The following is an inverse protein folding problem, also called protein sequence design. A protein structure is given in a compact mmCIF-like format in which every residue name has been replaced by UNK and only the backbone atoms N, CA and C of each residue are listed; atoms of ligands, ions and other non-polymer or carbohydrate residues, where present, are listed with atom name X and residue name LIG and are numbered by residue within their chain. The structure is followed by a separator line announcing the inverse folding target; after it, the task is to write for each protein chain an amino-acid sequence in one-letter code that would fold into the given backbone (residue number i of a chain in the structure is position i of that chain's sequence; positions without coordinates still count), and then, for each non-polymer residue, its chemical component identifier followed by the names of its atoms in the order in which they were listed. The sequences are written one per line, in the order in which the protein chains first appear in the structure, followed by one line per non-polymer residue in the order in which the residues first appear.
data_IF_558693936130
#
_entry.id   IF_558693936130
#
_cell.length_a   1.000
_cell.length_b   1.000
_cell.length_c   1.000
_cell.angle_alpha   90.00
_cell.angle_beta   90.00
_cell.angle_gamma   90.00
#
_symmetry.space_group_name_H-M   'P 1'
#
loop_
_entity.id
_entity.type
_entity.pdbx_description
1 polymer ?
#
# COMPACT_ATOMS: atom_id res chain seq x y z
N UNK A 1 -29.63 44.72 -34.35
CA UNK A 1 -28.48 44.69 -33.88
C UNK A 1 -29.11 44.01 -32.29
N UNK A 2 -28.76 42.90 -32.82
CA UNK A 2 -29.25 41.85 -31.48
C UNK A 2 -28.03 40.92 -31.32
N UNK A 3 -27.26 40.34 -32.59
CA UNK A 3 -26.43 38.96 -32.67
C UNK A 3 -25.17 38.96 -32.04
N UNK A 4 -24.90 40.13 -31.20
CA UNK A 4 -23.05 39.94 -30.93
C UNK A 4 -23.91 39.32 -29.11
N UNK A 5 -24.91 40.09 -28.79
CA UNK A 5 -24.79 39.75 -27.21
C UNK A 5 -25.19 38.04 -26.50
N UNK A 6 -25.76 37.85 -27.33
CA UNK A 6 -26.50 35.89 -26.97
C UNK A 6 -24.78 35.37 -27.32
N UNK A 7 -24.03 35.51 -28.43
CA UNK A 7 -22.79 34.79 -28.67
C UNK A 7 -22.22 34.73 -27.37
N UNK A 8 -21.53 36.06 -26.64
CA UNK A 8 -21.01 35.88 -26.01
C UNK A 8 -21.36 35.33 -24.83
N UNK A 9 -23.00 35.47 -24.40
CA UNK A 9 -23.57 34.87 -23.45
C UNK A 9 -23.83 33.38 -23.33
N UNK A 10 -23.56 32.56 -24.50
CA UNK A 10 -23.48 31.06 -24.96
C UNK A 10 -22.04 30.53 -24.34
N UNK A 11 -21.37 31.48 -24.56
CA UNK A 11 -20.17 30.93 -24.46
C UNK A 11 -19.73 31.11 -22.85
N UNK A 12 -20.18 32.25 -22.24
CA UNK A 12 -19.49 32.52 -21.26
C UNK A 12 -20.90 31.24 -20.17
N UNK A 13 -21.99 30.82 -20.74
CA UNK A 13 -22.67 29.54 -20.28
C UNK A 13 -21.73 28.35 -20.16
N UNK A 14 -21.37 28.36 -21.62
CA UNK A 14 -20.18 27.00 -21.84
C UNK A 14 -19.34 26.74 -21.24
N UNK A 15 -18.30 28.15 -20.65
CA UNK A 15 -17.39 28.28 -19.90
C UNK A 15 -17.28 28.05 -18.72
N UNK A 16 -18.79 28.47 -17.67
CA UNK A 16 -19.30 27.98 -16.28
C UNK A 16 -19.07 27.02 -16.37
N UNK A 17 -20.27 25.71 -17.52
CA UNK A 17 -20.55 24.64 -17.42
C UNK A 17 -18.77 23.48 -17.49
N UNK A 18 -17.90 23.69 -18.90
CA UNK A 18 -17.14 23.46 -18.76
C UNK A 18 -16.10 23.53 -17.26
N UNK A 19 -15.42 24.67 -16.82
CA UNK A 19 -14.80 25.05 -15.80
C UNK A 19 -15.46 24.71 -14.53
N UNK A 20 -16.69 24.89 -14.04
CA UNK A 20 -17.42 24.16 -12.82
C UNK A 20 -17.82 22.61 -12.49
N UNK A 21 -18.06 22.46 -13.79
CA UNK A 21 -18.42 21.18 -13.61
C UNK A 21 -17.68 19.81 -14.60
N UNK A 22 -17.15 20.19 -15.33
CA UNK A 22 -16.69 19.16 -16.72
C UNK A 22 -15.15 19.03 -16.59
N UNK A 23 -14.13 20.14 -16.31
CA UNK A 23 -13.14 19.95 -16.13
C UNK A 23 -12.56 19.60 -14.54
N UNK A 24 -13.31 19.80 -13.59
CA UNK A 24 -13.27 19.36 -12.44
C UNK A 24 -13.04 17.79 -12.30
N UNK A 25 -14.14 17.49 -12.89
CA UNK A 25 -14.50 15.85 -13.47
C UNK A 25 -13.13 15.16 -13.80
N UNK A 26 -13.32 15.94 -15.43
CA UNK A 26 -11.83 15.37 -15.63
C UNK A 26 -10.89 15.52 -14.80
N UNK A 27 -10.40 16.57 -14.31
CA UNK A 27 -9.35 16.49 -13.56
C UNK A 27 -9.40 14.95 -12.38
N UNK A 28 -10.16 15.24 -11.33
CA UNK A 28 -10.52 13.83 -10.47
C UNK A 28 -10.43 12.84 -11.54
N UNK A 29 -10.89 12.33 -12.77
CA UNK A 29 -10.68 10.61 -13.39
C UNK A 29 -9.07 11.04 -13.39
N UNK A 30 -8.10 11.62 -13.71
CA UNK A 30 -6.80 11.85 -14.01
C UNK A 30 -6.13 11.36 -12.53
N UNK A 31 -6.27 12.64 -11.83
CA UNK A 31 -5.58 12.54 -10.85
C UNK A 31 -5.97 11.39 -9.58
N UNK A 32 -6.96 11.08 -9.60
CA UNK A 32 -7.58 10.09 -8.15
C UNK A 32 -6.62 8.69 -8.73
N UNK A 33 -7.00 7.93 -9.42
CA UNK A 33 -5.85 7.03 -9.68
C UNK A 33 -4.48 6.90 -9.83
N UNK A 34 -3.99 8.59 -10.41
CA UNK A 34 -2.37 8.37 -10.60
C UNK A 34 -2.01 8.58 -8.71
N UNK A 35 -2.79 9.30 -7.99
CA UNK A 35 -2.40 9.61 -6.51
C UNK A 35 -2.19 7.96 -5.95
N UNK A 36 -3.32 7.35 -6.13
CA UNK A 36 -3.90 5.78 -5.67
C UNK A 36 -2.85 5.20 -6.07
N UNK A 37 -2.06 5.24 -7.17
CA UNK A 37 -0.88 4.48 -7.67
C UNK A 37 0.51 5.16 -7.19
N UNK A 38 0.68 6.38 -7.10
CA UNK A 38 1.53 6.84 -6.43
C UNK A 38 1.83 6.39 -4.50
N UNK A 39 0.64 6.43 -3.89
CA UNK A 39 0.43 6.27 -2.77
C UNK A 39 1.07 4.80 -2.21
N UNK A 40 1.13 3.56 -3.29
CA UNK A 40 1.58 2.25 -3.19
C UNK A 40 3.26 2.62 -2.99
N UNK A 41 3.88 3.70 -3.32
CA UNK A 41 5.63 3.60 -3.40
C UNK A 41 6.53 3.85 -2.08
N UNK A 42 7.34 3.22 -1.88
CA UNK A 42 7.90 3.21 -1.05
C UNK A 42 8.47 4.67 -0.65
N UNK A 43 8.63 5.66 -1.92
CA UNK A 43 9.13 6.63 -1.55
C UNK A 43 7.55 7.65 -0.92
N UNK A 44 6.66 7.23 -1.37
CA UNK A 44 5.74 7.84 -0.82
C UNK A 44 5.47 7.83 0.66
N UNK A 45 5.57 5.81 1.38
CA UNK A 45 5.87 5.88 2.62
C UNK A 45 6.78 6.27 3.33
N UNK A 46 7.83 6.90 2.61
CA UNK A 46 9.42 7.35 3.59
C UNK A 46 8.97 9.05 3.59
N UNK A 47 7.82 9.18 3.15
CA UNK A 47 7.64 10.70 3.65
C UNK A 47 7.18 10.76 4.86
N UNK A 48 6.88 10.13 5.62
CA UNK A 48 6.19 9.70 7.01
C UNK A 48 8.03 9.08 7.77
N UNK A 49 8.40 10.20 9.05
CA UNK A 49 9.08 9.76 9.66
C UNK A 49 9.43 8.47 10.63
N UNK A 50 7.66 8.38 10.87
CA UNK A 50 7.47 6.86 11.84
C UNK A 50 7.57 5.80 10.85
N UNK A 51 7.73 5.65 9.73
CA UNK A 51 8.23 4.83 8.16
C UNK A 51 9.40 4.32 8.45
N UNK A 52 10.56 5.45 8.90
CA UNK A 52 11.96 5.41 9.21
C UNK A 52 12.39 3.75 9.35
N UNK A 53 12.25 2.94 10.60
CA UNK A 53 12.80 2.48 11.10
C UNK A 53 12.19 0.90 9.96
N UNK A 54 10.93 0.93 9.61
CA UNK A 54 10.69 0.31 8.12
C UNK A 54 11.60 0.17 7.18
N UNK A 55 11.43 1.33 6.59
CA UNK A 55 12.53 1.33 5.16
C UNK A 55 13.36 1.16 5.19
N UNK A 56 14.73 1.34 6.70
CA UNK A 56 16.04 0.96 6.93
C UNK A 56 15.86 -0.31 6.80
N UNK A 57 14.97 -1.09 7.88
CA UNK A 57 14.63 -2.95 7.14
C UNK A 57 14.69 -3.25 6.39
N UNK A 58 14.27 -2.69 5.14
CA UNK A 58 14.01 -2.83 3.86
C UNK A 58 15.61 -2.85 3.20
N UNK A 59 16.16 -1.95 3.57
CA UNK A 59 17.74 -1.52 3.04
C UNK A 59 19.17 -1.97 3.46
N UNK A 60 18.77 -2.52 5.00
CA UNK A 60 19.70 -3.44 5.82
C UNK A 60 20.92 -4.33 4.77
N UNK A 61 22.08 -3.93 4.84
CA UNK A 61 22.38 -4.74 3.93
C UNK A 61 22.89 -5.81 4.80
N UNK A 62 22.83 -6.51 5.36
CA UNK A 62 22.82 -8.33 5.44
C UNK A 62 21.50 -8.70 5.45
N UNK A 63 20.14 -8.31 4.57
CA UNK A 63 19.95 -8.97 4.21
C UNK A 63 18.33 -9.38 5.30
N UNK A 64 18.41 -9.11 6.95
CA UNK A 64 17.74 -9.50 8.08
C UNK A 64 16.28 -9.57 7.43
N UNK A 65 15.35 -10.64 8.10
CA UNK A 65 13.79 -10.16 7.99
C UNK A 65 13.24 -10.80 6.28
N UNK A 66 12.18 -11.05 6.02
CA UNK A 66 11.13 -11.04 5.13
C UNK A 66 11.42 -9.52 3.66
N UNK A 67 11.11 -8.68 4.50
CA UNK A 67 10.88 -7.73 4.08
C UNK A 67 12.12 -7.03 3.03
N UNK A 68 13.38 -7.37 3.55
CA UNK A 68 14.79 -7.05 2.89
C UNK A 68 14.93 -7.76 1.76
N UNK A 69 14.77 -9.29 2.26
CA UNK A 69 15.02 -10.14 1.32
C UNK A 69 13.99 -10.09 -0.26
N UNK A 70 12.85 -9.30 -0.10
CA UNK A 70 11.90 -9.35 -0.86
C UNK A 70 12.10 -7.79 -2.10
N UNK A 71 12.81 -7.07 -1.03
CA UNK A 71 13.23 -5.68 -1.92
C UNK A 71 14.72 -5.52 -2.49
N UNK A 72 15.52 -6.18 -1.76
CA UNK A 72 16.82 -6.28 -2.17
C UNK A 72 16.93 -6.89 -3.47
N UNK A 73 16.45 -8.34 -3.37
CA UNK A 73 16.47 -9.46 -4.43
C UNK A 73 15.79 -8.90 -5.56
N UNK A 74 15.16 -7.50 -5.89
CA UNK A 74 14.11 -6.99 -6.95
C UNK A 74 12.81 -8.17 -6.70
N UNK A 75 12.57 -8.81 -5.80
CA UNK A 75 10.91 -9.71 -6.07
C UNK A 75 10.31 -8.35 -6.17
N UNK A 76 10.22 -7.73 -4.89
CA UNK A 76 9.57 -6.01 -5.05
C UNK A 76 10.05 -4.71 -5.08
N UNK A 77 9.58 -4.13 -6.48
CA UNK A 77 10.21 -3.22 -6.46
C UNK A 77 9.85 -1.85 -5.54
N UNK A 78 8.96 -0.68 -6.57
CA UNK A 78 8.82 0.54 -6.10
C UNK A 78 7.71 0.39 -5.14
N UNK A 79 6.81 -0.60 -5.36
CA UNK A 79 5.48 -0.64 -4.30
C UNK A 79 5.73 -2.23 -3.27
N UNK A 80 7.26 -2.32 -3.21
CA UNK A 80 7.61 -3.23 -1.95
C UNK A 80 6.42 -3.40 -0.82
N UNK A 81 6.57 -2.02 0.21
CA UNK A 81 5.51 -2.20 0.99
C UNK A 81 4.05 -2.32 0.45
N UNK A 82 3.24 -1.70 -0.04
CA UNK A 82 1.97 -2.23 -0.62
C UNK A 82 1.70 -3.21 -0.91
N UNK A 83 2.49 -4.36 -1.98
CA UNK A 83 2.79 -5.65 -2.07
C UNK A 83 2.44 -6.34 -1.19
N UNK A 84 2.53 -6.16 0.21
CA UNK A 84 2.37 -6.67 1.51
C UNK A 84 1.83 -6.34 2.40
N UNK A 85 1.41 -4.86 2.13
CA UNK A 85 -0.04 -4.29 2.84
C UNK A 85 -0.68 -3.60 2.70
N UNK A 86 -1.15 -4.17 1.60
CA UNK A 86 -2.38 -4.11 0.32
C UNK A 86 -3.11 -5.59 0.24
N UNK A 87 -3.97 -6.09 0.57
CA UNK A 87 -4.31 -6.84 0.36
C UNK A 87 -5.03 -7.05 -1.08
N UNK A 88 -4.77 -8.82 -1.58
CA UNK A 88 -5.42 -8.54 -2.57
C UNK A 88 -6.83 -8.31 -2.91
N UNK A 89 -7.21 -8.08 -3.79
CA UNK A 89 -9.18 -8.36 -4.17
C UNK A 89 -9.36 -6.72 -4.47
N UNK A 90 -10.99 -6.52 -5.23
CA UNK A 90 -11.00 -5.12 -5.76
C UNK A 90 -11.12 -4.32 -4.21
N UNK A 91 -11.44 -4.34 -3.10
CA UNK A 91 -11.67 -3.95 -2.15
C UNK A 91 -10.07 -3.64 -1.65
N UNK A 92 -8.80 -4.55 -1.42
CA UNK A 92 -7.69 -3.96 -0.50
C UNK A 92 -7.00 -2.82 -0.78
N UNK A 93 -6.97 -2.17 -1.91
CA UNK A 93 -6.26 -1.06 -1.78
C UNK A 93 -7.03 0.06 -1.51
N UNK A 94 -8.09 -0.39 -1.06
CA UNK A 94 -9.16 1.04 -0.53
C UNK A 94 -8.73 0.94 0.51
N UNK A 95 -9.33 -0.39 1.30
CA UNK A 95 -8.73 -1.04 3.20
C UNK A 95 -7.09 -0.58 3.49
N UNK A 96 -6.45 -0.34 2.71
CA UNK A 96 -4.94 -0.04 2.88
C UNK A 96 -5.07 1.63 3.24
N UNK A 97 -5.65 2.22 2.33
CA UNK A 97 -5.95 3.68 2.15
C UNK A 97 -6.45 4.11 3.57
N UNK A 98 -7.73 3.57 3.32
CA UNK A 98 -8.41 3.93 5.22
C UNK A 98 -7.86 3.97 5.96
N UNK A 99 -6.82 2.46 6.67
CA UNK A 99 -6.24 2.26 7.38
C UNK A 99 -5.25 3.41 7.43
N UNK A 100 -4.53 4.03 6.18
CA UNK A 100 -3.86 4.91 6.39
C UNK A 100 -4.12 5.85 6.44
N UNK A 101 -5.09 6.66 6.15
CA UNK A 101 -5.96 7.77 6.50
C UNK A 101 -6.11 7.81 8.07
N UNK A 102 -6.60 6.31 9.12
CA UNK A 102 -6.53 6.34 9.98
C UNK A 102 -5.14 7.00 10.88
N UNK A 103 -4.04 6.35 10.11
CA UNK A 103 -2.84 6.59 10.57
C UNK A 103 -2.75 8.45 10.93
N UNK A 104 -2.97 8.73 9.63
CA UNK A 104 -2.49 10.47 9.18
C UNK A 104 -3.29 11.19 11.01
N UNK A 105 -4.42 10.64 10.65
CA UNK A 105 -5.82 11.29 11.76
C UNK A 105 -5.30 10.81 12.89
N UNK A 106 -4.46 9.64 13.55
CA UNK A 106 -4.08 9.53 14.36
C UNK A 106 -2.50 10.55 14.87
N UNK A 107 -2.06 10.77 13.47
CA UNK A 107 -0.69 11.42 14.17
C UNK A 107 -1.62 13.02 14.15
N UNK A 108 -2.21 13.51 13.41
CA UNK A 108 -2.84 15.00 13.85
C UNK A 108 -3.53 15.27 15.45
N UNK A 109 -4.25 14.37 15.48
CA UNK A 109 -5.03 14.50 17.15
C UNK A 109 -4.17 13.87 17.88
N UNK A 110 -3.31 13.04 18.07
CA UNK A 110 -2.52 12.78 19.04
C UNK A 110 -0.46 12.74 18.56
N UNK A 111 -0.02 13.86 18.16
CA UNK A 111 1.28 14.41 18.20
C UNK A 111 2.22 13.30 18.68
N UNK A 112 1.72 13.78 20.12
CA UNK A 112 2.65 12.96 21.42
C UNK A 112 2.85 11.71 21.59
N UNK A 113 1.73 10.65 20.87
CA UNK A 113 2.04 9.62 20.57
C UNK A 113 3.31 8.97 19.24
N UNK A 114 4.33 8.42 19.77
CA UNK A 114 4.96 7.81 18.86
C UNK A 114 5.33 6.78 18.70
N UNK A 115 4.31 6.34 19.07
CA UNK A 115 3.82 4.91 18.56
C UNK A 115 4.02 4.34 16.80
N UNK A 116 4.54 3.11 16.74
CA UNK A 116 4.82 2.76 15.47
C UNK A 116 3.20 2.32 14.75
N UNK A 117 3.10 2.56 13.71
CA UNK A 117 1.88 1.68 12.73
C UNK A 117 1.62 0.45 13.44
N UNK A 118 0.98 -0.18 13.81
CA UNK A 118 0.58 -1.55 14.11
C UNK A 118 -0.73 -1.96 12.84
N UNK A 119 -0.28 -3.38 12.70
CA UNK A 119 -1.06 -4.25 12.04
C UNK A 119 -2.83 -4.43 12.98
N UNK A 120 -3.86 -3.84 11.89
CA UNK A 120 -4.80 -4.25 12.78
C UNK A 120 -5.32 -5.80 12.76
N UNK A 121 -4.88 -6.47 11.31
CA UNK A 121 -5.18 -8.03 11.20
C UNK A 121 -3.84 -8.40 10.74
N UNK A 122 -3.78 -9.74 11.41
CA UNK A 122 -2.61 -10.27 10.65
C UNK A 122 -2.38 -10.59 9.01
N UNK A 123 -1.41 -10.81 8.42
CA UNK A 123 -1.25 -10.90 6.74
C UNK A 123 -2.36 -11.74 6.65
N UNK A 124 -3.02 -11.77 5.33
CA UNK A 124 -3.81 -12.76 4.71
C UNK A 124 -2.59 -13.79 4.06
N UNK A 125 -2.91 -14.95 4.26
CA UNK A 125 -1.36 -16.42 3.11
C UNK A 125 -1.99 -15.88 1.94
N UNK A 126 -3.02 -15.21 1.30
CA UNK A 126 -3.27 -14.81 -0.32
C UNK A 126 -2.41 -13.88 -0.64
N UNK A 127 -1.68 -13.10 0.08
CA UNK A 127 -0.86 -12.21 0.11
C UNK A 127 0.44 -12.81 -0.26
N UNK A 128 1.05 -13.64 0.17
CA UNK A 128 2.28 -14.45 0.18
C UNK A 128 1.68 -15.28 -0.65
N UNK A 129 0.93 -15.91 -0.88
CA UNK A 129 0.31 -16.99 -2.12
C UNK A 129 -0.21 -16.95 -3.71
N UNK A 130 -0.84 -15.25 -3.83
CA UNK A 130 -0.01 -15.17 -5.37
C UNK A 130 1.34 -14.65 -5.63
N UNK A 131 2.31 -14.94 -5.23
CA UNK A 131 3.86 -15.52 -5.77
C UNK A 131 4.50 -16.30 -5.53
N UNK A 132 3.78 -17.26 -4.59
CA UNK A 132 4.11 -18.45 -3.97
C UNK A 132 3.42 -19.59 -4.12
N UNK A 133 2.10 -19.31 -4.44
CA UNK A 133 0.88 -20.60 -4.10
C UNK A 133 1.31 -21.69 -5.45
N UNK A 134 2.00 -21.12 -6.46
CA UNK A 134 1.67 -21.75 -8.03
C UNK A 134 3.25 -22.61 -7.99
N UNK A 135 4.42 -21.85 -7.36
CA UNK A 135 5.58 -22.18 -7.06
C UNK A 135 5.64 -24.07 -6.75
N UNK A 136 6.65 -24.66 -7.64
CA UNK A 136 6.83 -26.16 -7.17
C UNK A 136 7.08 -25.96 -5.96
N UNK A 137 8.35 -25.35 -5.41
CA UNK A 137 9.20 -25.50 -4.71
C UNK A 137 8.16 -25.13 -3.31
N UNK A 138 7.16 -24.54 -3.41
CA UNK A 138 5.47 -24.85 -2.35
C UNK A 138 5.03 -25.72 -2.20
N UNK A 139 4.52 -26.37 -3.67
CA UNK A 139 3.51 -27.18 -3.81
C UNK A 139 3.90 -28.56 -3.21
N UNK A 140 5.55 -28.81 -3.03
CA UNK A 140 6.46 -29.94 -3.21
C UNK A 140 7.05 -29.94 -1.87
N UNK A 141 7.00 -28.81 -1.19
CA UNK A 141 7.64 -29.13 0.27
C UNK A 141 6.67 -29.46 0.79
N UNK A 142 7.16 -30.72 2.25
CA UNK A 142 6.70 -31.71 2.90
C UNK A 142 6.17 -31.06 3.90
N UNK A 143 7.09 -29.97 4.54
CA UNK A 143 6.22 -28.79 5.39
C UNK A 143 5.37 -28.57 5.43
N UNK A 144 5.59 -27.82 4.04
CA UNK A 144 3.71 -27.20 3.02
C UNK A 144 2.81 -28.53 3.41
N UNK A 145 2.98 -29.13 2.36
CA UNK A 145 1.81 -30.46 2.30
C UNK A 145 1.60 -30.91 3.62
N UNK A 146 1.92 -31.20 5.05
CA UNK A 146 1.44 -31.22 5.79
C UNK A 146 0.07 -30.37 6.52
N UNK A 147 0.58 -29.05 6.20
CA UNK A 147 -0.46 -28.25 6.78
C UNK A 147 -0.90 -27.32 5.72
N UNK A 148 -1.04 -27.98 4.59
CA UNK A 148 -2.30 -27.29 3.32
C UNK A 148 -2.88 -26.76 3.67
N UNK A 149 -3.82 -27.55 4.26
CA UNK A 149 -5.18 -27.23 4.55
C UNK A 149 -5.34 -26.07 5.66
N UNK A 150 -4.32 -26.00 6.46
CA UNK A 150 -4.40 -24.99 7.60
C UNK A 150 -3.60 -23.18 6.28
N UNK A 151 -2.96 -23.55 5.89
CA UNK A 151 -2.57 -22.35 5.44
C UNK A 151 -3.43 -21.76 3.90
N UNK A 152 -4.83 -22.82 3.74
CA UNK A 152 -5.40 -22.46 2.81
C UNK A 152 -6.43 -21.55 3.68
N UNK A 153 -6.67 -22.79 4.75
CA UNK A 153 -7.94 -22.03 5.33
C UNK A 153 -7.28 -20.79 6.20
N UNK A 154 -5.97 -20.23 6.31
CA UNK A 154 -5.49 -19.26 7.48
C UNK A 154 -5.48 -19.80 8.54
N UNK A 155 -5.32 -20.54 9.13
CA UNK A 155 -4.89 -21.36 10.36
C UNK A 155 -3.98 -21.17 11.06
N UNK A 156 -2.61 -21.77 9.70
CA UNK A 156 -1.41 -21.53 9.58
C UNK A 156 -1.24 -20.61 9.44
N UNK A 157 -0.59 -19.61 9.49
CA UNK A 157 0.24 -17.96 9.03
C UNK A 157 1.52 -18.45 8.30
N UNK A 158 1.77 -17.99 6.88
CA UNK A 158 2.85 -18.16 6.59
C UNK A 158 4.01 -17.03 7.61
N UNK A 159 3.79 -16.68 8.31
CA UNK A 159 4.66 -15.32 9.39
C UNK A 159 4.77 -16.44 10.34
N UNK A 160 4.72 -17.91 10.88
CA UNK A 160 4.92 -18.77 11.78
C UNK A 160 6.29 -19.31 11.88
N UNK A 161 6.51 -19.39 10.68
CA UNK A 161 7.82 -20.16 10.18
C UNK A 161 8.51 -19.26 9.52
N UNK A 162 8.37 -18.02 8.76
CA UNK A 162 8.53 -17.27 7.66
C UNK A 162 9.08 -15.66 8.30
N UNK A 163 8.35 -15.83 9.41
CA UNK A 163 9.18 -14.33 10.33
C UNK A 163 10.74 -14.23 10.84
N UNK A 164 11.06 -13.05 11.35
CA UNK A 164 10.12 -12.27 11.22
C UNK A 164 10.24 -10.98 10.02
N UNK A 165 8.75 -10.28 9.39
CA UNK A 165 8.86 -9.85 8.48
C UNK A 165 9.59 -8.58 8.42
N UNK A 166 9.88 -7.96 9.38
CA UNK A 166 10.80 -7.02 9.62
C UNK A 166 11.70 -6.71 10.84
N UNK A 167 12.88 -6.75 10.36
CA UNK A 167 13.98 -6.70 11.65
C UNK A 167 14.69 -5.14 11.97
N UNK A 168 14.66 -5.01 12.71
CA UNK A 168 14.98 -3.33 13.00
C UNK A 168 16.30 -3.63 14.00
N UNK A 169 17.23 -2.72 14.05
CA UNK A 169 18.77 -2.68 14.69
C UNK A 169 18.43 -1.60 15.78
N UNK A 170 19.68 -1.80 16.67
CA UNK A 170 19.30 -1.07 17.97
C UNK A 170 20.16 0.70 17.41
N UNK A 171 18.31 1.30 18.26
CA UNK A 171 18.64 2.67 18.15
C UNK A 171 17.96 3.08 16.46
N UNK A 172 17.13 2.51 16.21
CA UNK A 172 16.30 2.80 14.63
C UNK A 172 14.82 2.56 15.48
N UNK A 173 14.23 2.31 16.76
CA UNK A 173 12.60 2.17 17.13
C UNK A 173 12.61 3.02 18.49
N UNK A 174 12.14 4.31 18.15
CA UNK A 174 11.92 5.35 19.19
C UNK A 174 10.41 5.84 18.48
#
# INVERSE_FOLDING_TARGET
MQIGITLNQKYLKGSIVFLGLIFPILLTLVTVPLSFHRAKSVKFCSACHTMTPFVNSLKHPEKEGLSAKHYQRGWVHQNACATCHADYGFLGPLDSKVRGFRHLLAYYVSPDKKEPPKLYQPFPNQNCLHCHGDLERFQKNPPHLEVMAQIQSGEVSCLMCHAPAHVFHEGEAR
#
